data_IF_700096402707
#
_entry.id   IF_700096402707
#
_cell.length_a   1.000
_cell.length_b   1.000
_cell.length_c   1.000
_cell.angle_alpha   90.00
_cell.angle_beta   90.00
_cell.angle_gamma   90.00
#
_symmetry.space_group_name_H-M   'P 1'
#
loop_
_entity.id
_entity.type
_entity.pdbx_description
1 polymer ?
#
# COMPACT_ATOMS: atom_id res chain seq x y z
N UNK A 1 -15.66 -20.40 -1.82
CA UNK A 1 -14.87 -21.34 -0.62
C UNK A 1 -15.24 -22.54 -0.13
N UNK A 2 -15.05 -23.43 -0.67
CA UNK A 2 -15.24 -24.91 -0.67
C UNK A 2 -14.69 -25.19 0.98
N UNK A 3 -15.55 -25.49 2.09
CA UNK A 3 -15.13 -25.48 3.47
C UNK A 3 -14.24 -26.54 3.80
N UNK A 4 -14.21 -27.51 3.03
CA UNK A 4 -13.63 -29.03 3.51
C UNK A 4 -12.40 -29.40 2.92
N UNK A 5 -11.49 -27.90 1.75
CA UNK A 5 -10.15 -27.77 1.49
C UNK A 5 -10.09 -26.35 0.82
N UNK A 6 -10.61 -25.56 1.39
CA UNK A 6 -9.89 -23.85 1.16
C UNK A 6 -9.96 -23.56 -0.42
N UNK A 7 -10.21 -24.51 -1.19
CA UNK A 7 -10.58 -24.22 -2.36
C UNK A 7 -11.50 -23.19 -3.11
N UNK A 8 -11.27 -21.82 -3.60
CA UNK A 8 -12.08 -21.24 -4.59
C UNK A 8 -12.32 -22.36 -5.88
N UNK A 9 -13.66 -21.47 -6.05
CA UNK A 9 -14.77 -22.19 -7.15
C UNK A 9 -14.99 -20.95 -7.64
N UNK A 10 -14.93 -20.71 -8.85
CA UNK A 10 -15.37 -19.48 -9.76
C UNK A 10 -16.04 -20.33 -11.25
N UNK A 11 -17.13 -19.64 -11.24
CA UNK A 11 -18.00 -19.55 -12.74
C UNK A 11 -16.98 -18.72 -13.53
N UNK A 12 -16.62 -19.16 -14.88
CA UNK A 12 -16.34 -18.20 -16.06
C UNK A 12 -16.90 -17.74 -16.15
N UNK A 13 -16.47 -16.09 -16.65
CA UNK A 13 -17.44 -14.88 -16.68
C UNK A 13 -16.96 -13.94 -17.30
N UNK A 14 -17.85 -13.02 -18.44
CA UNK A 14 -17.39 -12.07 -18.87
C UNK A 14 -17.64 -10.90 -18.02
N UNK A 15 -17.31 -9.84 -17.85
CA UNK A 15 -17.39 -8.52 -17.05
C UNK A 15 -17.69 -7.11 -18.24
N UNK A 16 -18.79 -6.67 -18.37
CA UNK A 16 -18.47 -5.32 -19.24
C UNK A 16 -19.15 -4.25 -17.97
N UNK A 17 -17.98 -3.04 -18.51
CA UNK A 17 -18.67 -1.87 -17.65
C UNK A 17 -19.35 -1.26 -18.22
N UNK A 18 -20.82 -1.18 -17.37
CA UNK A 18 -22.36 0.00 -18.56
C UNK A 18 -22.33 0.97 -17.30
N UNK A 19 -21.76 1.51 -16.02
CA UNK A 19 -21.46 2.85 -15.38
C UNK A 19 -20.41 3.21 -15.05
N UNK A 20 -20.24 4.37 -14.17
CA UNK A 20 -19.30 4.77 -13.29
C UNK A 20 -19.01 3.79 -12.03
N UNK A 21 -17.46 3.80 -11.58
CA UNK A 21 -17.25 2.81 -10.13
C UNK A 21 -17.81 1.54 -10.11
N UNK A 22 -17.95 0.72 -9.09
CA UNK A 22 -17.33 -0.75 -9.00
C UNK A 22 -18.78 -1.38 -9.09
N UNK A 23 -19.97 -1.28 -9.06
CA UNK A 23 -21.72 -1.29 -9.18
C UNK A 23 -21.81 -1.07 -10.58
N UNK A 24 -20.76 -0.73 -11.46
CA UNK A 24 -21.17 -0.73 -13.42
C UNK A 24 -20.69 -1.96 -14.00
N UNK A 25 -20.97 -2.96 -13.39
CA UNK A 25 -20.58 -3.99 -14.29
C UNK A 25 -22.34 -5.03 -14.28
N UNK A 26 -21.54 -5.54 -15.89
CA UNK A 26 -22.59 -6.34 -16.21
C UNK A 26 -22.01 -7.71 -15.88
N UNK A 27 -22.12 -8.64 -15.64
CA UNK A 27 -21.37 -10.10 -15.77
C UNK A 27 -21.96 -10.97 -16.32
N UNK A 28 -21.58 -11.88 -16.81
CA UNK A 28 -22.04 -12.80 -18.09
C UNK A 28 -21.56 -14.25 -17.62
N UNK A 29 -22.43 -15.05 -17.28
CA UNK A 29 -22.13 -15.87 -16.81
C UNK A 29 -22.67 -17.72 -17.78
N UNK A 30 -23.05 -16.88 -18.88
CA UNK A 30 -23.05 -18.36 -19.87
C UNK A 30 -22.01 -19.20 -20.20
N UNK A 31 -22.82 -20.73 -20.27
CA UNK A 31 -21.78 -21.84 -20.62
C UNK A 31 -20.73 -21.35 -21.79
N UNK A 32 -21.05 -20.73 -22.32
CA UNK A 32 -20.32 -20.40 -23.57
C UNK A 32 -19.15 -19.49 -23.76
N UNK A 33 -19.10 -19.39 -22.26
CA UNK A 33 -17.83 -18.18 -22.03
C UNK A 33 -16.55 -19.43 -22.11
N UNK A 34 -15.17 -18.90 -22.95
CA UNK A 34 -14.39 -19.65 -23.03
C UNK A 34 -13.40 -19.30 -22.29
N UNK A 35 -11.91 -19.98 -22.06
CA UNK A 35 -11.26 -20.16 -21.10
C UNK A 35 -10.92 -18.69 -21.38
N UNK A 36 -10.20 -18.22 -22.69
CA UNK A 36 -9.32 -16.89 -22.88
C UNK A 36 -10.21 -15.89 -22.82
N UNK A 37 -12.19 -16.30 -22.76
CA UNK A 37 -12.55 -14.70 -22.23
C UNK A 37 -12.60 -14.28 -20.82
N UNK A 38 -12.59 -15.67 -20.00
CA UNK A 38 -12.03 -15.00 -18.63
C UNK A 38 -10.89 -14.65 -18.09
N UNK A 39 -9.78 -15.45 -18.77
CA UNK A 39 -8.59 -14.51 -18.59
C UNK A 39 -8.02 -13.24 -19.23
N UNK A 40 -8.92 -13.02 -20.24
CA UNK A 40 -8.49 -11.45 -20.80
C UNK A 40 -8.80 -10.52 -20.14
N UNK A 41 -10.08 -10.64 -18.87
CA UNK A 41 -10.17 -9.83 -18.07
C UNK A 41 -9.43 -9.43 -16.71
N UNK A 42 -9.06 -10.32 -16.61
CA UNK A 42 -7.61 -10.02 -15.55
C UNK A 42 -6.58 -9.01 -15.34
N UNK A 43 -5.84 -8.68 -14.15
CA UNK A 43 -5.10 -7.46 -14.00
C UNK A 43 -3.63 -8.07 -15.35
N UNK A 44 -2.87 -9.28 -14.73
CA UNK A 44 -1.63 -9.04 -15.23
C UNK A 44 -1.19 -10.79 -15.98
N UNK A 45 -0.74 -10.44 -17.20
CA UNK A 45 -0.61 -11.45 -17.98
C UNK A 45 -0.16 -12.84 -17.17
N UNK A 46 0.60 -12.88 -15.92
CA UNK A 46 1.45 -13.83 -14.63
C UNK A 46 0.21 -14.32 -14.06
N UNK A 47 -0.99 -13.78 -14.07
CA UNK A 47 -2.32 -14.30 -13.44
C UNK A 47 -3.86 -14.92 -14.57
N UNK A 48 -3.01 -14.61 -15.60
CA UNK A 48 -3.66 -14.97 -16.61
C UNK A 48 -3.79 -16.58 -17.22
N UNK A 49 -2.64 -17.39 -16.20
CA UNK A 49 -2.51 -18.60 -16.66
C UNK A 49 -3.27 -19.55 -15.88
N UNK A 50 -3.64 -20.93 -16.68
CA UNK A 50 -4.48 -21.55 -16.00
C UNK A 50 -4.21 -22.74 -16.32
N UNK A 51 -4.23 -24.19 -15.88
CA UNK A 51 -3.63 -24.90 -15.24
C UNK A 51 -5.04 -26.29 -15.72
N UNK A 52 -5.18 -27.12 -16.71
CA UNK A 52 -6.46 -28.13 -16.60
C UNK A 52 -6.09 -29.38 -15.84
N UNK A 53 -7.22 -30.21 -15.86
CA UNK A 53 -7.12 -31.52 -14.83
C UNK A 53 -5.70 -32.68 -15.15
N UNK A 54 -5.63 -32.14 -16.18
CA UNK A 54 -4.48 -33.03 -16.91
C UNK A 54 -2.91 -32.85 -16.72
N UNK A 55 -2.85 -31.45 -16.25
CA UNK A 55 -1.77 -30.61 -15.94
C UNK A 55 -1.41 -29.76 -16.73
N UNK A 56 -2.02 -29.90 -18.43
CA UNK A 56 -1.75 -28.67 -19.34
C UNK A 56 -1.73 -27.11 -19.02
N UNK A 57 -0.86 -26.41 -19.28
CA UNK A 57 -0.73 -25.10 -19.12
C UNK A 57 -1.28 -24.53 -20.16
N UNK A 58 -2.52 -23.69 -19.75
CA UNK A 58 -2.95 -22.31 -20.93
C UNK A 58 -2.93 -21.01 -20.71
N UNK A 59 -1.90 -20.92 -21.10
CA UNK A 59 -1.45 -19.56 -21.65
C UNK A 59 -1.13 -18.66 -22.72
N UNK A 60 -2.68 -18.12 -23.25
CA UNK A 60 -2.99 -17.38 -24.18
C UNK A 60 -2.37 -15.99 -24.37
N UNK A 61 -1.96 -15.29 -23.28
CA UNK A 61 -1.51 -13.95 -23.12
C UNK A 61 0.17 -13.91 -22.91
N UNK A 62 0.76 -15.09 -22.91
CA UNK A 62 1.84 -15.03 -22.87
C UNK A 62 2.50 -14.91 -21.35
N UNK A 63 1.68 -14.97 -20.16
CA UNK A 63 1.94 -14.88 -19.06
C UNK A 63 3.48 -15.97 -18.62
N UNK A 64 3.91 -17.06 -19.00
CA UNK A 64 4.99 -17.60 -18.64
C UNK A 64 6.37 -16.98 -19.40
N UNK A 65 6.12 -16.47 -20.28
CA UNK A 65 7.29 -15.45 -20.50
C UNK A 65 7.96 -14.25 -19.80
N UNK A 66 6.65 -13.65 -19.75
CA UNK A 66 6.43 -12.44 -18.50
C UNK A 66 7.03 -13.29 -17.47
N UNK A 67 6.90 -14.15 -16.52
CA UNK A 67 7.36 -14.83 -15.42
C UNK A 67 8.84 -14.97 -15.68
N UNK A 68 9.70 -15.52 -16.82
CA UNK A 68 11.01 -15.52 -16.66
C UNK A 68 11.50 -14.48 -17.34
N UNK A 69 10.72 -13.46 -18.39
CA UNK A 69 11.24 -12.44 -18.56
C UNK A 69 11.33 -11.00 -16.60
N UNK A 70 10.41 -11.32 -15.80
CA UNK A 70 10.08 -10.73 -14.49
C UNK A 70 9.45 -9.65 -14.56
N UNK A 71 8.74 -9.42 -15.86
CA UNK A 71 7.62 -8.52 -16.18
C UNK A 71 6.07 -8.69 -15.57
N UNK A 72 5.99 -7.26 -14.72
CA UNK A 72 4.27 -7.17 -14.55
C UNK A 72 4.03 -6.45 -15.64
N UNK A 73 2.96 -7.19 -16.58
CA UNK A 73 2.45 -6.64 -17.91
C UNK A 73 1.22 -6.62 -17.83
N UNK A 74 -0.08 -5.38 -17.43
CA UNK A 74 -1.43 -5.40 -17.99
C UNK A 74 -1.96 -6.54 -19.53
N UNK A 75 -2.82 -7.17 -19.48
CA UNK A 75 -3.15 -7.77 -20.26
C UNK A 75 -3.76 -7.70 -21.64
N UNK A 76 -4.56 -6.38 -21.02
CA UNK A 76 -5.52 -5.49 -22.51
C UNK A 76 -6.23 -4.37 -21.94
N UNK A 77 -6.73 -3.83 -22.96
CA UNK A 77 -7.24 -2.52 -22.53
C UNK A 77 -8.30 -2.86 -21.30
N UNK A 78 -8.48 -3.70 -21.29
CA UNK A 78 -9.95 -3.59 -20.85
C UNK A 78 -8.93 -4.10 -19.06
N UNK A 79 -7.85 -3.71 -18.58
CA UNK A 79 -7.44 -3.09 -17.02
C UNK A 79 -7.27 -1.95 -16.97
N UNK A 80 -8.32 -0.75 -18.23
CA UNK A 80 -9.01 0.32 -17.71
C UNK A 80 -10.43 0.08 -16.76
N UNK A 81 -10.56 -0.45 -16.80
CA UNK A 81 -12.45 -0.87 -16.66
C UNK A 81 -12.49 -0.65 -15.00
N UNK A 82 -11.22 -1.61 -14.06
CA UNK A 82 -10.94 -1.43 -13.04
C UNK A 82 -10.04 -0.49 -12.42
N UNK A 83 -10.03 0.36 -12.11
CA UNK A 83 -8.73 1.48 -11.15
C UNK A 83 -7.92 0.75 -10.71
N UNK A 84 -9.13 -0.54 -9.33
CA UNK A 84 -8.23 -0.47 -8.60
C UNK A 84 -7.44 -1.34 -9.00
N UNK A 85 -6.80 -1.73 -10.06
CA UNK A 85 -5.90 -3.03 -10.38
C UNK A 85 -4.69 -1.48 -10.39
N UNK A 86 -4.57 -0.62 -11.07
CA UNK A 86 -3.49 0.20 -10.23
C UNK A 86 -2.37 0.27 -8.85
N UNK A 87 -3.56 0.24 -8.34
CA UNK A 87 -3.06 -0.34 -6.70
C UNK A 87 -2.54 -2.24 -6.78
N UNK A 88 -3.55 -2.93 -7.25
CA UNK A 88 -2.94 -4.25 -7.61
C UNK A 88 -1.74 -4.68 -8.00
N UNK A 89 -1.89 -3.64 -9.44
CA UNK A 89 0.05 -3.86 -9.86
C UNK A 89 1.48 -3.52 -8.83
N UNK A 90 1.08 -2.18 -8.10
CA UNK A 90 1.71 -1.84 -6.85
C UNK A 90 1.95 -2.66 -6.47
N UNK A 91 0.62 -3.57 -5.58
CA UNK A 91 1.11 -4.45 -4.84
C UNK A 91 1.57 -5.98 -4.68
N UNK A 92 1.55 -6.17 -6.65
CA UNK A 92 2.58 -7.40 -7.08
C UNK A 92 4.06 -7.19 -7.55
N UNK A 93 4.18 -5.54 -7.37
CA UNK A 93 5.66 -5.48 -7.64
C UNK A 93 6.28 -5.05 -6.70
N UNK A 94 5.27 -4.58 -5.71
CA UNK A 94 5.75 -5.26 -3.77
C UNK A 94 6.37 -6.37 -3.17
N UNK A 95 5.21 -7.29 -4.07
CA UNK A 95 5.40 -8.64 -3.63
C UNK A 95 6.60 -9.23 -4.57
N UNK A 96 6.98 -8.58 -5.70
CA UNK A 96 7.98 -9.55 -6.45
C UNK A 96 9.25 -8.95 -6.43
N UNK A 97 9.37 -7.92 -6.07
CA UNK A 97 10.52 -6.74 -5.92
C UNK A 97 11.80 -7.55 -5.70
N UNK A 98 12.04 -8.71 -5.04
CA UNK A 98 12.82 -9.39 -4.17
C UNK A 98 13.49 -10.42 -5.10
N UNK A 99 12.60 -10.84 -6.14
CA UNK A 99 12.54 -11.51 -7.33
C UNK A 99 13.24 -10.98 -8.49
N UNK A 100 13.49 -9.56 -8.72
CA UNK A 100 14.03 -8.86 -9.57
C UNK A 100 12.89 -8.64 -11.11
N UNK A 101 11.53 -8.73 -10.41
CA UNK A 101 9.93 -8.23 -11.20
C UNK A 101 10.50 -6.94 -11.28
N UNK A 102 10.26 -6.02 -12.90
CA UNK A 102 9.56 -4.68 -12.79
C UNK A 102 8.29 -4.64 -14.00
N UNK A 103 7.60 -3.28 -13.73
CA UNK A 103 6.55 -3.30 -14.06
C UNK A 103 7.00 -3.03 -15.72
N UNK A 104 6.11 -3.42 -16.93
CA UNK A 104 6.32 -3.49 -18.45
C UNK A 104 6.41 -1.74 -18.78
N UNK A 105 6.66 -0.81 -19.22
CA UNK A 105 6.53 0.79 -19.46
C UNK A 105 5.05 0.95 -19.96
N UNK A 106 4.87 0.52 -20.68
CA UNK A 106 3.25 0.19 -21.40
C UNK A 106 2.31 0.18 -19.87
N UNK A 107 2.66 -0.43 -19.18
CA UNK A 107 1.41 -0.75 -18.09
C UNK A 107 1.53 0.27 -17.16
N UNK A 108 2.96 0.77 -16.66
CA UNK A 108 3.10 2.29 -16.06
C UNK A 108 2.19 3.72 -16.92
N UNK A 109 2.68 3.57 -18.06
CA UNK A 109 2.04 4.21 -18.67
C UNK A 109 0.52 4.38 -18.77
N UNK A 110 -0.29 3.18 -19.07
CA UNK A 110 -1.81 3.15 -18.73
C UNK A 110 -2.09 3.65 -17.22
N UNK A 111 -1.54 3.26 -16.50
CA UNK A 111 -1.66 3.54 -14.59
C UNK A 111 -1.51 5.02 -14.61
N UNK A 112 -0.53 5.72 -15.16
CA UNK A 112 -0.52 6.93 -15.05
C UNK A 112 -1.59 7.65 -15.81
N UNK A 113 -2.05 7.50 -17.20
CA UNK A 113 -3.18 8.02 -17.69
C UNK A 113 -4.61 7.90 -16.65
N UNK A 114 -4.60 6.27 -15.88
CA UNK A 114 -6.37 6.21 -16.01
C UNK A 114 -5.95 6.92 -14.04
N UNK A 115 -4.80 7.58 -14.05
CA UNK A 115 -4.99 8.73 -12.66
C UNK A 115 -5.02 10.21 -13.25
N UNK A 116 -4.45 10.58 -14.46
CA UNK A 116 -4.67 11.54 -14.51
C UNK A 116 -6.29 11.81 -15.26
N UNK A 117 -6.85 11.00 -15.87
CA UNK A 117 -8.16 10.92 -15.76
C UNK A 117 -9.51 10.58 -14.99
N UNK A 118 -8.47 10.96 -13.76
CA UNK A 118 -9.54 10.75 -12.23
C UNK A 118 -9.94 9.38 -12.24
N UNK A 119 -9.77 8.89 -12.55
CA UNK A 119 -10.82 7.20 -12.33
C UNK A 119 -10.39 6.71 -11.37
N UNK A 120 -9.20 6.96 -10.31
CA UNK A 120 -9.07 6.64 -9.34
C UNK A 120 -9.68 6.98 -8.08
N UNK A 121 -10.16 8.63 -8.35
CA UNK A 121 -11.46 9.49 -7.02
C UNK A 121 -12.82 8.37 -7.29
N UNK A 122 -12.88 7.66 -8.18
CA UNK A 122 -14.25 6.84 -8.02
C UNK A 122 -13.81 5.33 -6.81
N UNK A 123 -13.02 5.23 -6.42
CA UNK A 123 -12.18 3.97 -5.45
C UNK A 123 -13.24 4.57 -4.42
N UNK A 124 -13.60 3.25 -3.72
CA UNK A 124 -14.28 3.21 -2.34
C UNK A 124 -13.28 2.86 -1.41
N UNK A 125 -13.35 3.34 -0.10
CA UNK A 125 -12.66 3.54 0.42
C UNK A 125 -11.93 2.60 1.18
N UNK A 126 -13.00 1.64 1.30
CA UNK A 126 -12.67 0.14 1.68
C UNK A 126 -12.04 -0.95 0.79
N UNK A 127 -11.83 -0.92 -0.55
CA UNK A 127 -11.13 -1.21 -1.55
C UNK A 127 -9.61 -0.86 -2.12
N UNK A 128 -9.39 0.68 -1.58
CA UNK A 128 -8.52 1.01 -1.59
C UNK A 128 -7.64 0.98 0.24
N UNK A 129 -8.09 0.66 1.17
CA UNK A 129 -7.56 0.17 2.38
C UNK A 129 -7.34 -1.40 2.25
N UNK A 130 -8.42 -2.00 2.23
CA UNK A 130 -7.96 -3.31 1.91
C UNK A 130 -6.80 -3.73 0.68
N UNK A 131 -6.60 -3.31 -0.29
CA UNK A 131 -5.08 -3.75 -1.19
C UNK A 131 -3.83 -2.68 -0.68
N UNK A 132 -4.25 -1.64 0.38
CA UNK A 132 -3.03 -1.19 0.80
C UNK A 132 -2.57 -1.88 2.28
N UNK A 133 -3.73 -2.65 2.97
CA UNK A 133 -3.34 -3.49 3.89
C UNK A 133 -2.84 -4.49 3.49
N UNK A 134 -3.07 -5.31 2.38
CA UNK A 134 -2.68 -6.44 1.65
C UNK A 134 -0.96 -6.06 1.25
N UNK A 135 -0.88 -5.05 0.57
CA UNK A 135 0.18 -4.15 0.17
C UNK A 135 1.25 -4.32 1.45
N UNK A 136 0.80 -3.81 2.58
CA UNK A 136 1.94 -3.38 3.63
C UNK A 136 2.28 -4.81 4.60
N UNK A 137 1.67 -5.92 3.71
CA UNK A 137 2.07 -7.72 4.30
C UNK A 137 2.95 -8.39 3.23
N UNK A 138 3.45 -7.26 2.13
CA UNK A 138 4.16 -7.81 0.90
C UNK A 138 5.78 -7.57 1.90
N UNK A 139 6.43 -8.58 1.47
CA UNK A 139 7.94 -8.19 1.36
C UNK A 139 8.60 -6.76 1.38
N UNK A 140 8.05 -6.01 0.05
CA UNK A 140 8.63 -4.61 0.18
C UNK A 140 7.59 -3.63 0.20
N UNK A 141 6.62 -3.25 1.18
CA UNK A 141 5.72 -2.42 1.03
C UNK A 141 5.80 -0.76 0.59
N UNK A 142 7.29 -0.52 0.38
CA UNK A 142 7.62 0.74 0.34
C UNK A 142 7.80 1.15 -1.13
N UNK A 143 7.91 -0.57 -1.93
CA UNK A 143 7.99 -0.19 -3.01
C UNK A 143 6.32 0.06 -4.09
N UNK A 144 5.46 -0.69 -3.32
CA UNK A 144 3.93 0.05 -3.29
C UNK A 144 3.97 1.49 -3.56
N UNK A 145 4.24 1.85 -2.28
CA UNK A 145 4.14 3.52 -2.17
C UNK A 145 4.83 4.75 -3.18
N UNK A 146 5.90 3.58 -3.61
CA UNK A 146 7.12 3.87 -5.02
C UNK A 146 6.30 4.38 -6.11
N UNK A 147 5.86 3.52 -6.51
CA UNK A 147 5.14 2.81 -7.63
C UNK A 147 3.59 3.68 -7.70
N UNK A 148 2.91 3.93 -6.83
CA UNK A 148 1.72 5.12 -6.68
C UNK A 148 2.19 6.39 -7.01
N UNK A 149 3.24 6.66 -6.31
CA UNK A 149 4.21 7.84 -6.15
C UNK A 149 4.51 8.31 -7.98
N UNK A 150 5.08 7.18 -8.43
CA UNK A 150 5.96 7.10 -9.82
C UNK A 150 4.69 7.61 -10.83
N UNK A 151 3.19 6.90 -11.02
CA UNK A 151 2.13 6.82 -12.11
C UNK A 151 1.06 8.11 -11.53
N UNK A 152 1.46 9.22 -10.26
CA UNK A 152 0.67 10.16 -9.55
C UNK A 152 -0.74 9.89 -8.70
N UNK A 153 -0.37 8.45 -8.60
CA UNK A 153 -1.88 7.79 -7.98
C UNK A 153 -1.78 8.08 -6.51
N UNK A 154 -0.45 7.89 -5.94
CA UNK A 154 -0.07 8.71 -4.30
C UNK A 154 -1.31 10.03 -4.44
N UNK A 155 -0.47 11.19 -5.03
CA UNK A 155 -1.29 12.37 -4.79
C UNK A 155 -2.98 12.52 -4.38
N UNK A 156 -3.49 11.47 -5.46
CA UNK A 156 -5.07 10.90 -4.85
C UNK A 156 -5.18 10.33 -4.41
N UNK A 157 -4.87 9.30 -3.72
CA UNK A 157 -5.44 8.07 -2.69
C UNK A 157 -4.66 8.45 -1.44
N UNK A 158 -3.42 9.11 -1.24
CA UNK A 158 -2.71 9.39 -0.03
C UNK A 158 -1.97 10.88 -0.12
N UNK A 159 -2.67 11.65 -0.45
CA UNK A 159 -2.41 13.31 -0.08
C UNK A 159 -1.43 13.55 1.07
N UNK A 160 -1.84 12.85 2.24
CA UNK A 160 -1.08 13.12 3.14
C UNK A 160 0.17 12.34 3.06
N UNK A 161 0.58 11.72 2.30
CA UNK A 161 2.10 11.10 2.38
C UNK A 161 2.40 11.75 1.36
N UNK A 162 1.81 11.89 0.34
CA UNK A 162 2.47 12.30 -0.87
C UNK A 162 2.88 13.96 -0.97
N UNK A 163 2.42 14.25 0.37
CA UNK A 163 2.62 15.68 0.89
C UNK A 163 3.92 15.81 1.67
N UNK A 164 4.90 14.62 2.03
CA UNK A 164 6.31 14.77 2.30
C UNK A 164 7.38 14.71 1.10
N UNK A 165 7.03 14.62 0.34
CA UNK A 165 7.58 14.52 -1.29
C UNK A 165 8.38 16.33 -1.30
N UNK A 166 9.62 16.41 -1.43
CA UNK A 166 10.67 17.30 -1.35
C UNK A 166 10.50 18.34 -0.15
N UNK A 167 9.40 17.89 0.85
CA UNK A 167 10.04 18.04 2.05
C UNK A 167 11.38 17.79 2.94
N UNK A 168 12.59 18.62 3.27
CA UNK A 168 13.95 18.34 3.50
C UNK A 168 14.11 18.17 5.15
N UNK A 169 15.18 16.91 5.38
CA UNK A 169 14.96 16.45 6.55
C UNK A 169 16.69 17.30 6.89
N UNK A 170 17.01 17.25 8.29
CA UNK A 170 17.84 17.97 8.60
C UNK A 170 19.51 17.05 7.94
N UNK A 171 20.50 17.14 6.74
CA UNK A 171 21.32 16.36 6.71
C UNK A 171 22.27 15.43 7.16
N UNK A 172 22.36 16.22 8.23
CA UNK A 172 22.99 15.74 9.47
C UNK A 172 22.41 14.28 9.81
N UNK A 173 21.33 14.16 10.42
CA UNK A 173 20.46 13.13 10.55
C UNK A 173 19.92 11.90 9.30
N UNK A 174 20.09 12.57 8.34
CA UNK A 174 18.89 11.94 7.39
C UNK A 174 20.27 12.88 6.04
N UNK A 175 20.86 11.23 5.40
CA UNK A 175 21.32 11.65 4.30
C UNK A 175 20.46 11.48 2.93
N UNK A 176 19.39 11.01 3.17
CA UNK A 176 18.39 10.95 2.04
C UNK A 176 17.91 12.08 1.93
N UNK A 177 18.17 13.20 2.61
CA UNK A 177 17.53 14.50 2.58
C UNK A 177 15.92 14.41 2.12
N UNK A 178 15.05 13.57 2.00
CA UNK A 178 14.05 13.97 1.38
C UNK A 178 13.42 13.19 2.66
N UNK A 179 12.11 14.02 3.29
CA UNK A 179 11.06 13.36 3.92
C UNK A 179 9.95 11.77 3.23
N UNK A 180 9.70 11.89 2.02
CA UNK A 180 9.21 10.56 1.59
C UNK A 180 10.09 9.55 1.46
N UNK A 181 11.33 9.88 1.22
CA UNK A 181 12.47 8.54 1.10
C UNK A 181 12.96 8.07 2.43
N UNK A 182 13.03 9.25 3.05
CA UNK A 182 13.18 8.97 4.80
C UNK A 182 11.52 7.63 5.09
N UNK A 183 10.71 8.10 4.99
CA UNK A 183 9.15 7.22 5.36
C UNK A 183 9.31 5.93 4.70
N UNK A 184 10.12 6.12 3.54
CA UNK A 184 10.27 4.86 2.85
C UNK A 184 11.37 3.60 3.46
N UNK A 185 12.38 4.37 4.05
CA UNK A 185 13.47 3.79 4.05
C UNK A 185 13.02 3.35 5.97
N UNK A 186 12.30 4.50 6.37
CA UNK A 186 11.90 3.62 7.85
C UNK A 186 10.72 2.49 8.01
N UNK A 187 9.90 2.66 6.26
CA UNK A 187 8.93 1.60 6.21
C UNK A 187 10.24 0.25 6.07
N UNK A 188 11.02 0.44 5.36
CA UNK A 188 11.80 -0.94 5.05
C UNK A 188 12.19 -1.50 6.59
N UNK A 189 12.91 -0.69 7.28
CA UNK A 189 13.02 -1.18 8.37
C UNK A 189 11.92 -1.40 9.49
N UNK A 190 10.69 -1.23 9.47
CA UNK A 190 9.91 -2.16 10.12
C UNK A 190 9.11 -3.02 9.58
N UNK A 191 9.62 -3.35 8.05
CA UNK A 191 9.71 -4.96 7.10
C UNK A 191 10.67 -5.85 8.49
N UNK A 192 11.75 -5.33 8.54
CA UNK A 192 12.84 -6.03 9.26
C UNK A 192 12.87 -6.51 10.41
N UNK A 193 12.39 -5.49 11.55
CA UNK A 193 11.45 -5.77 12.56
C UNK A 193 10.59 -6.00 12.90
N UNK A 194 9.61 -6.67 11.84
CA UNK A 194 8.50 -7.75 11.82
C UNK A 194 8.56 -8.95 11.42
N UNK A 195 9.78 -9.01 10.82
CA UNK A 195 10.29 -10.53 10.41
C UNK A 195 9.86 -11.68 11.02
N UNK A 196 9.54 -12.37 11.35
CA UNK A 196 10.03 -13.42 12.50
C UNK A 196 9.50 -13.05 14.14
N UNK A 197 8.47 -12.23 14.09
CA UNK A 197 7.51 -11.88 15.42
C UNK A 197 6.55 -12.00 15.08
N UNK A 198 5.68 -11.93 16.30
CA UNK A 198 4.23 -12.16 16.16
C UNK A 198 3.73 -10.81 16.48
N UNK A 199 4.14 -9.89 16.17
CA UNK A 199 4.08 -8.36 15.91
C UNK A 199 2.77 -8.04 14.65
N UNK A 200 1.77 -7.42 14.92
CA UNK A 200 1.10 -7.36 14.05
C UNK A 200 1.68 -6.29 12.80
N UNK A 201 1.97 -7.28 11.46
CA UNK A 201 2.65 -6.27 10.66
C UNK A 201 2.02 -4.96 9.87
N UNK A 202 0.90 -4.89 9.38
CA UNK A 202 0.24 -3.68 9.18
C UNK A 202 0.00 -2.75 10.08
N UNK A 203 0.15 -3.11 11.74
CA UNK A 203 -0.17 -1.95 12.77
C UNK A 203 1.69 -1.76 12.67
N UNK A 204 2.42 -2.02 12.49
CA UNK A 204 3.97 -1.66 12.76
C UNK A 204 4.38 -0.59 11.31
N UNK A 205 3.86 -1.11 10.51
CA UNK A 205 4.31 -0.68 9.23
C UNK A 205 3.63 0.38 8.73
N UNK A 206 1.93 0.92 9.12
CA UNK A 206 1.44 1.72 8.95
C UNK A 206 1.46 2.85 9.74
N UNK A 207 1.85 2.55 11.30
CA UNK A 207 2.96 3.59 12.41
C UNK A 207 3.87 4.17 12.18
N UNK A 208 5.07 3.30 10.87
CA UNK A 208 6.19 3.69 10.23
C UNK A 208 5.72 4.90 8.89
N UNK A 209 5.01 4.61 8.06
CA UNK A 209 4.43 5.80 7.32
C UNK A 209 3.85 6.73 7.95
N UNK A 210 3.38 6.67 9.04
CA UNK A 210 2.11 8.22 9.81
C UNK A 210 3.39 8.72 10.18
N UNK A 211 4.43 8.45 10.95
CA UNK A 211 5.20 8.78 12.05
C UNK A 211 5.46 10.64 11.71
N UNK A 212 5.68 10.74 10.34
CA UNK A 212 6.95 11.79 9.93
C UNK A 212 5.61 13.03 9.08
N UNK A 213 4.11 12.46 9.13
CA UNK A 213 3.31 12.91 8.21
C UNK A 213 3.12 14.84 9.07
N UNK A 214 3.44 14.91 10.10
CA UNK A 214 3.74 16.57 10.47
C UNK A 214 4.39 17.40 9.83
N UNK A 215 5.74 16.42 9.21
CA UNK A 215 6.66 17.43 8.79
C UNK A 215 6.25 18.41 7.44
N UNK A 216 5.54 17.46 6.66
CA UNK A 216 4.70 18.39 5.53
C UNK A 216 3.72 19.52 6.05
N UNK A 217 3.55 19.87 7.21
CA UNK A 217 2.89 20.70 7.64
C UNK A 217 3.40 21.50 7.98
N UNK A 218 4.85 21.73 8.56
CA UNK A 218 5.52 23.12 9.80
C UNK A 218 5.91 23.90 8.33
N UNK A 219 6.08 24.60 9.17
CA UNK A 219 6.29 26.33 8.29
C UNK A 219 7.38 26.53 7.61
N UNK A 220 7.44 26.47 6.26
CA UNK A 220 9.14 26.50 5.50
C UNK A 220 10.33 27.38 6.27
N UNK A 221 9.72 27.97 7.05
CA UNK A 221 11.01 29.04 7.97
C UNK A 221 11.74 27.87 8.89
N UNK A 222 10.95 26.71 9.21
CA UNK A 222 11.38 25.85 10.49
C UNK A 222 11.82 24.89 9.87
N UNK A 223 11.92 24.89 8.64
CA UNK A 223 12.82 23.64 7.80
C UNK A 223 14.14 24.15 7.71
N UNK A 224 14.85 22.92 7.82
CA UNK A 224 14.56 21.00 7.75
C UNK A 224 14.11 20.56 9.45
N UNK A 225 14.52 21.35 10.48
CA UNK A 225 14.00 21.37 11.62
C UNK A 225 12.79 20.27 12.31
N UNK A 226 11.52 21.00 11.81
CA UNK A 226 10.76 20.67 11.86
C UNK A 226 9.50 20.28 13.09
N UNK A 227 10.39 21.60 13.99
CA UNK A 227 10.20 21.52 15.29
C UNK A 227 8.35 21.26 15.48
N UNK A 228 8.27 20.54 16.80
CA UNK A 228 6.68 20.46 16.79
C UNK A 228 6.26 19.49 15.91
N UNK A 229 6.71 18.95 14.67
CA UNK A 229 5.89 17.83 13.63
C UNK A 229 4.99 16.99 14.44
N UNK A 230 5.69 16.17 15.51
CA UNK A 230 4.84 15.18 15.99
C UNK A 230 3.24 15.62 16.65
N UNK A 231 2.83 16.84 17.14
CA UNK A 231 1.72 17.46 17.39
C UNK A 231 0.77 17.35 16.45
N UNK A 232 1.87 18.07 15.12
CA UNK A 232 0.57 18.89 14.16
C UNK A 232 0.37 17.39 12.99
N UNK A 233 1.05 16.53 13.17
CA UNK A 233 1.16 15.04 12.53
C UNK A 233 -0.17 14.38 12.97
N UNK A 234 -0.68 14.18 14.15
CA UNK A 234 -1.72 13.52 14.50
C UNK A 234 -3.09 14.20 13.92
N UNK A 235 -3.38 15.66 12.91
CA UNK A 235 -4.45 15.84 12.55
C UNK A 235 -4.23 15.02 10.66
N UNK A 236 -3.33 15.02 10.16
CA UNK A 236 -3.30 14.38 8.61
C UNK A 236 -2.81 12.91 8.81
N UNK A 237 -2.59 12.31 10.24
CA UNK A 237 -2.69 10.74 10.55
C UNK A 237 -4.16 10.16 10.71
N UNK A 238 -4.96 11.25 11.36
CA UNK A 238 -6.46 11.13 11.36
C UNK A 238 -7.23 11.14 10.41
N UNK A 239 -6.67 12.10 9.70
CA UNK A 239 -7.90 12.26 8.44
C UNK A 239 -7.13 11.42 7.30
N UNK A 240 -6.04 10.40 7.09
CA UNK A 240 -6.01 9.40 6.27
C UNK A 240 -6.86 8.63 6.53
N UNK A 241 -6.40 7.96 7.98
CA UNK A 241 -7.28 6.76 8.32
C UNK A 241 -8.90 7.08 8.61
N UNK A 242 -9.74 8.27 8.89
CA UNK A 242 -11.01 8.58 8.06
C UNK A 242 -11.27 8.28 7.26
N UNK A 243 -11.16 8.64 6.32
CA UNK A 243 -11.36 8.93 4.87
C UNK A 243 -11.13 7.63 4.33
N UNK A 244 -9.84 6.82 4.70
CA UNK A 244 -10.02 5.39 4.17
C UNK A 244 -9.99 4.51 5.44
N UNK A 245 -10.96 4.30 6.29
CA UNK A 245 -11.84 3.84 6.85
C UNK A 245 -10.79 2.64 7.66
N UNK A 246 -9.63 3.23 7.97
CA UNK A 246 -7.97 2.34 8.68
C UNK A 246 -9.02 1.83 10.10
N UNK A 247 -8.70 0.55 10.29
CA UNK A 247 -9.19 0.02 11.25
C UNK A 247 -8.75 0.29 12.91
N UNK A 248 -9.32 0.75 13.56
CA UNK A 248 -9.75 1.79 15.28
C UNK A 248 -8.02 1.96 15.52
N UNK A 249 -7.62 0.24 15.90
CA UNK A 249 -6.80 -0.10 16.63
C UNK A 249 -5.04 0.10 15.57
N UNK A 250 -5.07 0.06 14.35
CA UNK A 250 -4.06 0.79 13.61
C UNK A 250 -3.69 2.66 13.61
N UNK A 251 -5.21 3.00 13.87
CA UNK A 251 -5.23 4.65 13.71
C UNK A 251 -4.36 5.24 15.09
N UNK A 252 -5.11 4.11 16.48
CA UNK A 252 -4.48 4.50 17.71
C UNK A 252 -3.11 4.31 17.82
N UNK A 253 -2.49 3.25 17.34
CA UNK A 253 -1.13 3.19 17.15
C UNK A 253 -0.23 3.85 15.93
N UNK A 254 -0.84 4.70 14.90
CA UNK A 254 -0.12 5.19 14.11
C UNK A 254 -0.22 6.62 14.75
N UNK A 255 -1.51 7.04 15.27
CA UNK A 255 -1.51 8.78 16.08
C UNK A 255 -0.50 8.44 17.25
N UNK A 256 -0.34 7.35 17.93
CA UNK A 256 0.82 7.26 19.39
C UNK A 256 2.28 7.52 18.80
N UNK A 257 2.71 6.87 17.32
CA UNK A 257 3.67 6.90 17.17
C UNK A 257 3.98 8.23 16.73
N UNK A 258 3.16 9.07 15.77
CA UNK A 258 3.52 10.26 15.26
C UNK A 258 3.47 10.96 16.36
N UNK A 259 2.62 10.84 17.58
CA UNK A 259 3.11 11.87 18.59
C UNK A 259 4.66 11.97 19.66
N UNK A 260 4.97 10.63 19.84
CA UNK A 260 5.78 9.87 20.58
C UNK A 260 7.14 9.11 20.17
N UNK A 261 7.31 9.56 19.04
CA UNK A 261 8.69 8.79 18.08
C UNK A 261 9.84 9.26 18.43
N UNK A 262 9.61 10.60 18.60
CA UNK A 262 10.85 11.37 18.85
C UNK A 262 11.29 11.26 20.54
N UNK A 263 10.58 10.79 21.39
CA UNK A 263 11.18 10.46 22.60
C UNK A 263 11.31 9.17 23.34
N UNK A 264 11.49 8.19 22.14
CA UNK A 264 12.35 7.24 21.99
C UNK A 264 13.92 7.57 21.46
N UNK A 265 14.19 8.43 20.95
CA UNK A 265 15.03 8.73 20.38
C UNK A 265 16.04 9.24 21.80
N UNK A 266 15.66 9.64 22.56
CA UNK A 266 15.87 10.35 23.93
C UNK A 266 15.73 9.77 24.89
N UNK A 267 15.28 8.65 25.15
CA UNK A 267 14.53 7.20 25.92
C UNK A 267 15.57 7.50 27.24
N UNK A 268 16.78 7.05 27.11
CA UNK A 268 17.84 7.26 28.22
C UNK A 268 18.30 8.96 28.78
N UNK A 269 17.81 9.76 28.51
CA UNK A 269 17.53 11.29 28.77
C UNK A 269 15.97 11.58 29.61
N UNK A 270 15.22 10.24 29.39
CA UNK A 270 14.02 11.29 29.61
C UNK A 270 14.04 11.05 31.29
N UNK A 271 13.49 12.16 31.79
CA UNK A 271 13.22 12.16 33.25
C UNK A 271 11.72 11.40 34.23
N UNK A 272 12.19 10.51 34.77
CA UNK A 272 11.38 9.26 35.17
C UNK A 272 9.89 9.29 35.48
N UNK A 273 9.53 10.83 35.57
CA UNK A 273 8.14 11.21 35.31
C UNK A 273 7.69 11.30 34.03
N UNK A 274 8.58 11.57 33.08
CA UNK A 274 8.13 11.90 31.64
C UNK A 274 7.77 10.20 31.19
N UNK A 275 8.50 9.43 31.53
CA UNK A 275 8.94 8.01 31.20
C UNK A 275 7.67 7.27 31.76
N UNK A 276 7.03 7.89 33.03
CA UNK A 276 5.64 6.96 33.73
C UNK A 276 4.41 7.44 33.03
N UNK A 277 4.72 8.77 32.65
CA UNK A 277 3.45 9.66 31.58
C UNK A 277 3.76 8.86 30.51
N UNK A 278 4.75 8.46 29.61
CA UNK A 278 4.26 7.68 28.18
C UNK A 278 3.84 6.44 28.26
N UNK A 279 4.18 5.87 29.53
CA UNK A 279 4.00 4.21 29.81
C UNK A 279 2.15 4.72 30.05
N UNK A 280 1.80 5.09 30.67
CA UNK A 280 0.37 5.52 30.75
C UNK A 280 -0.33 6.36 29.69
N UNK A 281 0.11 7.03 28.77
CA UNK A 281 -0.48 7.16 27.81
C UNK A 281 -0.30 6.42 26.54
N UNK A 282 0.86 5.21 26.51
CA UNK A 282 0.51 3.99 25.41
C UNK A 282 0.04 3.18 25.57
N UNK A 283 -0.57 3.16 27.26
CA UNK A 283 -1.37 1.81 27.81
C UNK A 283 -0.65 0.53 27.91
N UNK A 284 0.47 0.66 28.28
CA UNK A 284 1.64 0.09 28.37
C UNK A 284 1.61 -1.66 29.50
N UNK A 285 0.80 -1.15 30.73
CA UNK A 285 0.51 -1.64 31.45
C UNK A 285 -0.86 -2.95 31.37
N UNK A 286 -1.92 -2.46 30.33
CA UNK A 286 -2.84 -3.42 29.84
C UNK A 286 -2.71 -3.81 28.34
N UNK A 287 -1.67 -3.19 27.61
CA UNK A 287 -1.43 -3.49 26.28
C UNK A 287 0.20 -3.54 26.23
N UNK A 288 0.80 -4.43 26.43
CA UNK A 288 2.53 -4.05 26.91
C UNK A 288 2.99 -4.38 25.28
N UNK A 289 2.25 -5.17 24.48
CA UNK A 289 2.49 -4.84 22.39
C UNK A 289 2.42 -4.03 22.01
N UNK A 290 1.76 -3.09 22.59
CA UNK A 290 1.82 -1.85 21.71
C UNK A 290 3.47 -0.48 22.20
N UNK A 291 4.17 -1.33 23.08
CA UNK A 291 5.46 -0.34 23.59
C UNK A 291 6.57 -1.23 22.70
N UNK A 292 6.27 -2.63 22.52
CA UNK A 292 7.57 -3.52 21.54
C UNK A 292 7.59 -3.01 20.20
#
# INVERSE_FOLDING_TARGET
>A
LNPANHVEYAVARTERKSGKGYTGFICDFSDEITLEQDLIRRDLTINAIAQDKDGKLHDPYHGVEDIHQRILRHISPAFAEDPLRVLRVARFAARFHHLGFSIAEETLKLMAELTEQGELAHLTAARVWMETEKALNEPHPDIYFETLHQVGALKVLFPEIAALDGVPNPAKYHPEIDSFIHTMLVLQQAVKLTENTDLNKSAVRFAAICHDLGKALTPKEMWPSHHGHEKVGIKPTRSLCKRLRVPNYLQELAELTCEYHTHLHKALELRPDTVVKLFNTLDCWRKPQRFE
#
